data_IF_318694525138
#
_entry.id   IF_318694525138
#
_cell.length_a   1.000
_cell.length_b   1.000
_cell.length_c   1.000
_cell.angle_alpha   90.00
_cell.angle_beta   90.00
_cell.angle_gamma   90.00
#
_symmetry.space_group_name_H-M   'P 1'
#
loop_
_entity.id
_entity.type
_entity.pdbx_description
1 polymer ?
#
# COMPACT_ATOMS: atom_id res chain seq x y z
N UNK A 1 5.51 -5.52 0.41
CA UNK A 1 4.48 -5.36 -0.35
C UNK A 1 3.69 -6.53 -1.20
N UNK A 2 4.41 -7.37 -2.23
CA UNK A 2 4.69 -8.01 -3.27
C UNK A 2 4.59 -9.80 -2.09
N UNK A 3 4.39 -10.13 -0.88
CA UNK A 3 4.35 -10.68 0.14
C UNK A 3 3.10 -10.90 0.63
N UNK A 4 2.82 -9.69 1.11
CA UNK A 4 1.64 -8.99 1.58
C UNK A 4 0.32 -9.70 0.69
N UNK A 5 0.68 -9.25 -0.79
CA UNK A 5 -0.38 -9.67 -1.59
C UNK A 5 -0.74 -10.85 -2.20
N UNK A 6 0.34 -11.70 -2.49
CA UNK A 6 0.67 -13.61 -2.67
C UNK A 6 -0.19 -13.74 -1.57
N UNK A 7 0.04 -13.40 0.01
CA UNK A 7 -0.44 -14.07 1.34
C UNK A 7 -2.14 -13.87 1.00
N UNK A 8 -2.43 -12.75 0.79
CA UNK A 8 -4.12 -12.02 0.69
C UNK A 8 -4.31 -13.17 -0.71
N UNK A 9 -3.69 -12.75 -1.67
CA UNK A 9 -4.13 -13.64 -2.97
C UNK A 9 -4.54 -15.31 -1.82
N UNK A 10 -3.53 -15.84 -1.88
CA UNK A 10 -4.12 -17.05 -1.63
C UNK A 10 -4.84 -17.57 -0.74
N UNK A 11 -5.61 -16.90 0.13
CA UNK A 11 -6.68 -16.49 1.02
C UNK A 11 -7.85 -16.35 0.18
N UNK A 12 -8.24 -15.74 -1.06
CA UNK A 12 -8.88 -15.73 -1.82
C UNK A 12 -8.28 -17.20 -3.51
N UNK A 13 -8.29 -18.47 -2.81
CA UNK A 13 -8.02 -19.45 -3.92
C UNK A 13 -7.06 -19.43 -5.07
N UNK A 14 -5.81 -18.38 -4.32
CA UNK A 14 -4.30 -18.50 -4.80
C UNK A 14 -4.19 -18.22 -6.08
N UNK A 15 -2.68 -18.96 -7.07
CA UNK A 15 -2.86 -18.64 -8.34
C UNK A 15 -3.94 -19.20 -9.40
N UNK A 16 -4.55 -20.16 -8.77
CA UNK A 16 -5.65 -20.88 -9.50
C UNK A 16 -6.65 -20.23 -9.79
N UNK A 17 -7.32 -19.10 -8.73
CA UNK A 17 -8.46 -18.15 -9.14
C UNK A 17 -8.18 -16.91 -10.04
N UNK A 18 -9.01 -17.55 -11.04
CA UNK A 18 -8.90 -16.53 -12.29
C UNK A 18 -9.82 -15.33 -12.37
N UNK A 19 -10.72 -15.48 -11.05
CA UNK A 19 -11.70 -13.96 -10.79
C UNK A 19 -11.19 -12.61 -10.50
N UNK A 20 -9.85 -13.05 -10.49
CA UNK A 20 -8.94 -12.07 -9.53
C UNK A 20 -8.35 -11.02 -10.42
N UNK A 21 -9.20 -9.92 -11.51
CA UNK A 21 -8.17 -9.15 -12.39
C UNK A 21 -7.07 -8.98 -12.12
N UNK A 22 -6.67 -8.02 -10.85
CA UNK A 22 -5.82 -7.36 -10.14
C UNK A 22 -5.85 -6.53 -9.31
N UNK A 23 -5.06 -5.89 -8.48
CA UNK A 23 -4.79 -4.92 -7.80
C UNK A 23 -5.22 -3.63 -7.83
N UNK A 24 -5.82 -3.21 -6.99
CA UNK A 24 -5.64 -1.10 -6.61
C UNK A 24 -4.47 -1.10 -5.24
N UNK A 25 -3.47 -0.28 -5.41
CA UNK A 25 -2.61 0.28 -4.24
C UNK A 25 -3.46 1.54 -3.83
N UNK A 26 -4.27 1.52 -2.78
CA UNK A 26 -4.72 2.81 -2.01
C UNK A 26 -3.51 3.40 -0.99
N UNK A 27 -3.73 4.94 -1.07
CA UNK A 27 -2.98 6.00 0.07
C UNK A 27 -1.40 5.09 -0.25
N UNK A 28 -1.25 5.04 -1.52
CA UNK A 28 0.35 5.03 -1.79
C UNK A 28 1.34 6.66 -1.11
N UNK A 29 2.41 6.26 -0.38
CA UNK A 29 3.26 7.14 0.02
C UNK A 29 2.69 8.07 1.37
N UNK A 30 1.54 7.31 1.79
CA UNK A 30 0.96 7.81 3.02
C UNK A 30 2.53 8.08 4.24
N UNK A 31 2.01 8.79 4.86
CA UNK A 31 3.06 8.90 5.90
C UNK A 31 2.78 7.45 6.95
N UNK A 32 4.01 6.51 7.32
CA UNK A 32 4.14 5.84 8.33
C UNK A 32 5.04 6.07 9.63
N UNK A 33 4.69 5.63 10.89
CA UNK A 33 5.15 5.65 12.13
C UNK A 33 6.61 4.57 11.79
N UNK A 34 7.76 4.27 12.89
CA UNK A 34 8.97 3.73 12.90
C UNK A 34 8.17 2.41 12.60
N UNK A 35 7.13 1.66 13.39
CA UNK A 35 6.47 0.55 13.26
C UNK A 35 5.67 0.16 12.01
N UNK A 36 5.98 1.44 11.13
CA UNK A 36 5.19 1.05 9.39
C UNK A 36 3.80 1.11 9.39
N UNK A 37 2.96 1.52 10.41
CA UNK A 37 1.32 1.69 10.69
C UNK A 37 1.19 3.10 9.83
N UNK A 38 0.06 3.17 9.13
CA UNK A 38 -0.81 4.41 8.98
C UNK A 38 -1.47 4.49 10.13
N UNK A 39 -1.10 6.14 10.90
CA UNK A 39 -2.09 6.33 12.17
C UNK A 39 -3.18 6.83 11.30
N UNK A 40 -4.48 6.49 11.58
CA UNK A 40 -5.43 7.53 11.02
C UNK A 40 -5.70 9.24 12.53
N UNK A 41 -5.15 9.08 13.22
CA UNK A 41 -5.56 10.10 14.42
C UNK A 41 -4.29 11.57 13.70
N UNK A 42 -4.86 12.65 13.62
CA UNK A 42 -4.37 13.77 12.85
C UNK A 42 -3.24 14.28 14.43
N UNK A 43 -3.59 13.84 15.46
CA UNK A 43 -3.36 14.68 16.52
C UNK A 43 -2.13 14.17 17.35
N UNK A 44 -1.68 13.16 17.05
CA UNK A 44 -0.36 12.71 17.26
C UNK A 44 1.04 12.95 16.03
N UNK A 45 0.66 12.90 14.94
CA UNK A 45 1.32 13.50 13.74
C UNK A 45 2.11 14.98 14.03
N UNK A 46 0.96 15.46 14.38
CA UNK A 46 1.76 17.53 14.58
C UNK A 46 2.90 16.65 15.91
N UNK A 47 2.72 16.94 17.04
CA UNK A 47 3.65 16.53 17.84
C UNK A 47 4.76 15.44 17.13
N UNK A 48 4.70 15.03 16.43
CA UNK A 48 5.88 14.04 15.90
C UNK A 48 6.32 14.12 14.30
N UNK A 49 5.87 15.03 14.11
CA UNK A 49 5.86 15.62 12.52
C UNK A 49 7.57 15.24 12.16
N UNK A 50 8.42 15.26 12.89
CA UNK A 50 9.91 14.90 12.23
C UNK A 50 10.45 13.56 12.39
N UNK A 51 9.30 12.50 12.88
CA UNK A 51 9.62 10.95 12.96
C UNK A 51 9.09 10.27 11.95
N UNK A 52 7.91 11.19 11.03
CA UNK A 52 6.87 10.60 10.28
C UNK A 52 8.00 10.32 8.81
N UNK A 53 8.23 8.68 8.67
CA UNK A 53 8.43 8.96 7.28
C UNK A 53 7.71 8.15 6.11
N UNK A 54 8.09 9.19 5.20
CA UNK A 54 7.21 8.69 3.49
C UNK A 54 8.43 8.16 2.80
N UNK A 55 7.50 6.81 2.54
CA UNK A 55 8.47 6.02 1.77
C UNK A 55 7.90 6.63 0.37
N UNK A 56 9.09 6.59 -0.60
CA UNK A 56 8.79 7.37 -2.23
C UNK A 56 8.65 6.25 -2.77
N UNK A 57 7.31 5.62 -2.90
CA UNK A 57 7.57 3.86 -3.85
C UNK A 57 6.93 4.71 -5.25
N UNK A 58 7.66 4.29 -6.07
CA UNK A 58 6.96 4.39 -7.43
C UNK A 58 6.09 3.20 -7.99
N UNK A 59 5.20 4.12 -8.40
CA UNK A 59 4.18 3.18 -9.20
C UNK A 59 4.76 2.46 -10.45
N UNK A 60 5.26 2.61 -10.88
CA UNK A 60 5.98 1.83 -12.24
C UNK A 60 6.70 0.52 -11.63
N UNK A 61 7.34 0.70 -10.33
CA UNK A 61 8.05 -0.86 -9.90
C UNK A 61 7.21 -1.65 -9.39
N UNK A 62 5.69 -0.68 -8.58
CA UNK A 62 4.53 -1.68 -8.04
C UNK A 62 3.95 -2.76 -9.04
N UNK A 63 4.01 -2.40 -10.27
CA UNK A 63 3.76 -3.27 -11.42
C UNK A 63 4.32 -4.30 -11.38
N UNK A 64 5.42 -4.43 -11.67
CA UNK A 64 6.71 -5.13 -11.86
C UNK A 64 6.90 -6.18 -11.11
N UNK A 65 6.28 -5.97 -9.52
CA UNK A 65 6.94 -6.66 -8.62
C UNK A 65 5.16 -7.89 -8.09
N UNK A 66 4.50 -7.32 -8.26
CA UNK A 66 2.96 -7.75 -8.19
C UNK A 66 2.44 -9.62 -8.86
N UNK A 67 2.55 -10.49 -8.37
CA UNK A 67 1.56 -11.83 -8.82
C UNK A 67 0.41 -11.19 -9.48
N UNK A 68 -0.58 -10.63 -9.17
CA UNK A 68 -1.71 -10.36 -10.10
C UNK A 68 -1.41 -8.82 -10.64
N UNK A 69 -1.88 -8.55 -11.72
CA UNK A 69 -1.61 -6.55 -12.55
C UNK A 69 -2.02 -6.25 -10.84
N UNK A 70 -0.89 -4.92 -11.49
CA UNK A 70 -2.00 -3.56 -11.02
C UNK A 70 -2.53 -2.89 -11.71
N UNK A 71 -3.66 -2.90 -11.39
CA UNK A 71 -4.60 -2.24 -12.50
C UNK A 71 -4.91 -0.39 -11.70
N UNK A 72 -3.97 0.06 -10.83
CA UNK A 72 -3.96 1.58 -10.38
C UNK A 72 -3.22 1.32 -8.88
N UNK A 73 -3.05 2.85 -8.76
CA UNK A 73 -2.14 3.41 -7.29
C UNK A 73 -3.35 5.01 -7.44
N UNK A 74 -3.51 4.87 -6.10
CA UNK A 74 -4.22 5.89 -5.51
C UNK A 74 -2.73 6.76 -4.40
N UNK A 75 -2.53 8.12 -5.22
CA UNK A 75 -1.40 8.22 -3.72
C UNK A 75 -1.99 9.23 -3.02
N UNK A 76 -1.38 8.82 -1.90
CA UNK A 76 -2.01 9.56 -0.35
C UNK A 76 -2.18 10.88 -0.78
N UNK A 77 -3.41 11.92 -0.19
CA UNK A 77 -3.56 13.29 -0.26
C UNK A 77 -4.41 13.06 1.15
N UNK A 78 -3.53 14.62 1.63
CA UNK A 78 -4.19 15.23 3.00
C UNK A 78 -5.83 15.56 2.89
N UNK A 79 -6.19 16.04 1.30
CA UNK A 79 -7.02 17.08 1.59
C UNK A 79 -8.46 15.44 1.06
N UNK A 80 -8.35 14.66 1.23
CA UNK A 80 -9.12 13.26 0.70
C UNK A 80 -9.35 12.66 1.84
#
# INVERSE_FOLDING_TARGET
LKERIELTRNSFGGAKNTNITGVIVNKLNAPVDEQGRTRPDLSEIFDDSSKAKVNNVDPAKLQESSPPPVLGAVPWSFDL
#
